data_IF_744621960833
#
_entry.id   IF_744621960833
#
_cell.length_a   1.000
_cell.length_b   1.000
_cell.length_c   1.000
_cell.angle_alpha   90.00
_cell.angle_beta   90.00
_cell.angle_gamma   90.00
#
_symmetry.space_group_name_H-M   'P 1'
#
loop_
_entity.id
_entity.type
_entity.pdbx_description
1 polymer ?
#
# COMPACT_ATOMS: atom_id res chain seq x y z
N UNK A 1 -30.89 -97.62 -15.85
CA UNK A 1 -30.90 -98.88 -16.76
C UNK A 1 -31.20 -98.22 -18.57
N UNK A 2 -30.53 -98.98 -19.12
CA UNK A 2 -30.44 -98.45 -20.73
C UNK A 2 -31.73 -98.70 -21.49
N UNK A 3 -32.21 -98.50 -22.49
CA UNK A 3 -32.98 -98.86 -23.65
C UNK A 3 -32.61 -97.79 -24.64
N UNK A 4 -32.29 -98.55 -26.12
CA UNK A 4 -31.38 -98.11 -26.88
C UNK A 4 -32.47 -97.45 -28.64
N UNK A 5 -31.32 -97.25 -29.36
CA UNK A 5 -31.15 -97.23 -31.45
C UNK A 5 -32.54 -96.74 -31.78
N UNK A 6 -32.21 -95.76 -32.67
CA UNK A 6 -31.39 -95.90 -33.61
C UNK A 6 -31.81 -95.31 -35.12
N UNK A 7 -30.72 -94.50 -35.75
CA UNK A 7 -30.79 -94.46 -37.40
C UNK A 7 -32.02 -93.75 -37.54
N UNK A 8 -31.18 -92.45 -38.29
CA UNK A 8 -32.04 -92.39 -40.16
C UNK A 8 -30.28 -91.72 -40.56
N UNK A 9 -29.71 -92.19 -41.61
CA UNK A 9 -29.15 -91.44 -42.66
C UNK A 9 -30.01 -91.06 -43.65
N UNK A 10 -29.95 -89.95 -44.43
CA UNK A 10 -30.16 -89.73 -45.45
C UNK A 10 -29.38 -88.57 -46.18
N UNK A 11 -28.57 -88.68 -46.83
CA UNK A 11 -27.55 -87.91 -47.59
C UNK A 11 -28.29 -87.45 -48.84
N UNK A 12 -28.10 -86.73 -49.85
CA UNK A 12 -28.05 -86.22 -50.86
C UNK A 12 -29.18 -84.43 -50.55
N UNK A 13 -28.35 -83.97 -51.08
CA UNK A 13 -27.31 -83.55 -52.59
C UNK A 13 -26.82 -81.70 -52.66
N UNK A 14 -25.81 -81.56 -53.20
CA UNK A 14 -25.30 -80.30 -53.07
C UNK A 14 -25.37 -79.40 -54.60
N UNK A 15 -25.08 -77.70 -54.18
CA UNK A 15 -24.92 -76.84 -54.71
C UNK A 15 -25.14 -75.54 -54.58
N UNK A 16 -24.68 -74.54 -55.01
CA UNK A 16 -23.49 -74.11 -55.41
C UNK A 16 -22.60 -73.06 -54.62
N UNK A 17 -21.47 -72.60 -54.65
CA UNK A 17 -20.87 -71.28 -54.31
C UNK A 17 -21.62 -70.19 -53.92
N UNK A 18 -20.95 -69.61 -52.69
CA UNK A 18 -20.66 -68.24 -51.90
C UNK A 18 -19.68 -67.69 -51.35
N UNK A 19 -18.81 -67.01 -51.97
CA UNK A 19 -18.13 -66.21 -51.55
C UNK A 19 -17.59 -65.78 -49.52
N UNK A 20 -17.25 -66.56 -48.65
CA UNK A 20 -17.05 -65.44 -47.17
C UNK A 20 -15.83 -65.17 -47.50
N UNK A 21 -15.52 -63.83 -47.60
CA UNK A 21 -14.37 -62.11 -47.28
C UNK A 21 -14.45 -62.88 -45.75
N UNK A 22 -13.32 -62.93 -45.35
CA UNK A 22 -12.94 -62.62 -44.56
C UNK A 22 -12.27 -60.88 -44.17
N UNK A 23 -12.46 -60.22 -43.11
CA UNK A 23 -11.74 -58.56 -43.23
C UNK A 23 -10.71 -59.13 -42.73
N UNK A 24 -9.37 -58.90 -43.02
CA UNK A 24 -7.94 -58.87 -42.19
C UNK A 24 -7.82 -57.57 -41.88
N UNK A 25 -7.91 -57.30 -40.26
CA UNK A 25 -7.42 -55.83 -39.90
C UNK A 25 -5.88 -55.52 -39.99
N UNK A 26 -5.01 -54.84 -40.26
CA UNK A 26 -4.39 -54.43 -40.75
C UNK A 26 -3.47 -54.53 -39.45
N UNK A 27 -2.21 -54.85 -39.11
CA UNK A 27 -1.01 -55.21 -37.80
C UNK A 27 -0.43 -53.74 -38.26
N UNK A 28 -0.93 -53.14 -36.68
CA UNK A 28 0.06 -51.50 -36.31
C UNK A 28 1.73 -51.66 -36.99
N UNK A 29 1.86 -50.56 -37.99
CA UNK A 29 3.19 -50.58 -38.13
C UNK A 29 4.39 -51.06 -37.18
N UNK A 30 5.61 -51.12 -37.74
CA UNK A 30 7.19 -50.95 -36.56
C UNK A 30 7.19 -49.69 -36.09
N UNK A 31 7.29 -50.07 -34.86
CA UNK A 31 7.81 -48.27 -34.25
C UNK A 31 9.11 -48.18 -34.98
N UNK A 32 9.04 -47.06 -35.59
CA UNK A 32 10.09 -45.48 -35.97
C UNK A 32 11.40 -45.60 -35.19
N UNK A 33 11.73 -45.87 -35.86
CA UNK A 33 13.42 -45.60 -34.31
C UNK A 33 13.66 -44.10 -34.45
N UNK A 34 14.18 -44.24 -32.73
CA UNK A 34 13.96 -42.65 -32.55
C UNK A 34 15.37 -41.85 -32.92
N UNK A 35 15.10 -40.76 -33.14
CA UNK A 35 15.70 -40.00 -33.62
C UNK A 35 16.43 -38.75 -32.45
N UNK A 36 17.43 -38.58 -33.12
CA UNK A 36 18.79 -38.06 -31.90
C UNK A 36 17.95 -36.66 -31.81
N UNK A 37 16.80 -35.86 -31.96
CA UNK A 37 15.89 -35.14 -32.26
C UNK A 37 14.95 -35.88 -30.81
N UNK A 38 14.40 -36.63 -31.07
CA UNK A 38 13.38 -37.09 -30.04
C UNK A 38 13.97 -37.92 -28.46
N UNK A 39 15.53 -38.29 -28.87
CA UNK A 39 16.22 -38.54 -27.79
C UNK A 39 16.33 -37.41 -26.65
N UNK A 40 16.78 -36.47 -27.67
CA UNK A 40 17.43 -35.21 -26.88
C UNK A 40 16.34 -34.14 -26.17
N UNK A 41 15.09 -34.42 -26.95
CA UNK A 41 13.77 -33.68 -26.49
C UNK A 41 13.13 -34.53 -24.92
N UNK A 42 13.04 -35.75 -25.13
CA UNK A 42 12.90 -36.48 -23.85
C UNK A 42 13.78 -36.47 -22.92
N UNK A 43 15.08 -36.72 -22.83
CA UNK A 43 16.24 -36.20 -21.80
C UNK A 43 16.25 -35.30 -21.45
N UNK A 44 16.54 -33.86 -22.61
CA UNK A 44 17.25 -33.20 -21.95
C UNK A 44 16.31 -31.88 -21.48
N UNK A 45 15.22 -31.96 -22.07
CA UNK A 45 14.47 -30.70 -21.89
C UNK A 45 13.74 -30.90 -19.99
N UNK A 46 13.42 -32.48 -19.59
CA UNK A 46 12.95 -32.30 -18.26
C UNK A 46 14.31 -31.91 -17.22
N UNK A 47 15.88 -32.75 -18.08
CA UNK A 47 16.64 -32.43 -17.47
C UNK A 47 17.60 -31.33 -17.09
N UNK A 48 17.24 -30.07 -18.17
CA UNK A 48 17.66 -28.66 -18.15
C UNK A 48 16.36 -27.79 -17.11
N UNK A 49 14.79 -28.11 -17.36
CA UNK A 49 13.65 -28.12 -16.42
C UNK A 49 14.30 -27.99 -14.88
N UNK A 50 14.50 -29.76 -14.86
CA UNK A 50 14.50 -29.97 -13.53
C UNK A 50 15.98 -29.19 -12.86
N UNK A 51 17.02 -29.19 -13.68
CA UNK A 51 18.32 -28.15 -12.78
C UNK A 51 18.07 -26.90 -12.89
N UNK A 52 17.30 -26.15 -13.79
CA UNK A 52 17.06 -24.95 -13.65
C UNK A 52 16.14 -24.28 -12.87
N UNK A 53 14.92 -25.26 -11.91
CA UNK A 53 14.37 -25.52 -11.32
C UNK A 53 15.39 -25.39 -9.87
N UNK A 54 16.01 -26.65 -9.39
CA UNK A 54 16.62 -27.09 -8.65
C UNK A 54 17.86 -25.69 -8.36
N UNK A 55 18.27 -25.44 -9.46
CA UNK A 55 19.09 -23.74 -9.56
C UNK A 55 18.47 -22.50 -9.08
N UNK A 56 16.96 -21.99 -9.42
CA UNK A 56 16.59 -21.39 -8.75
C UNK A 56 16.15 -21.36 -7.39
N UNK A 57 15.64 -22.97 -6.65
CA UNK A 57 15.44 -23.43 -5.58
C UNK A 57 16.29 -23.32 -4.85
N UNK A 58 17.66 -23.74 -4.98
CA UNK A 58 18.89 -23.82 -4.13
C UNK A 58 19.65 -22.06 -3.99
N UNK A 59 19.09 -21.32 -5.45
CA UNK A 59 19.67 -19.72 -4.98
C UNK A 59 18.35 -18.94 -4.61
N UNK A 60 17.08 -19.59 -3.88
CA UNK A 60 16.47 -18.95 -3.26
C UNK A 60 16.28 -19.64 -1.87
N UNK A 61 16.57 -20.73 -1.76
CA UNK A 61 16.83 -21.78 -0.25
C UNK A 61 18.24 -21.10 0.33
N UNK A 62 19.32 -20.72 -0.77
CA UNK A 62 20.47 -20.63 0.08
C UNK A 62 20.64 -18.49 0.01
N UNK A 63 19.96 -18.11 -0.88
CA UNK A 63 19.49 -17.00 -0.61
C UNK A 63 19.10 -16.48 0.97
N UNK A 64 17.81 -16.98 0.93
CA UNK A 64 17.16 -16.79 1.58
C UNK A 64 17.67 -17.46 3.24
N UNK A 65 18.05 -18.29 3.44
CA UNK A 65 19.12 -18.68 4.49
C UNK A 65 20.36 -17.40 5.02
N UNK A 66 20.87 -17.58 3.76
CA UNK A 66 21.84 -16.14 4.31
C UNK A 66 20.96 -15.19 4.40
N UNK A 67 20.45 -14.42 3.73
CA UNK A 67 19.73 -13.54 4.33
C UNK A 67 18.77 -13.48 5.43
N UNK A 68 18.62 -14.78 5.90
CA UNK A 68 17.96 -15.40 7.30
C UNK A 68 19.27 -15.47 8.31
N UNK A 69 20.26 -15.63 7.71
CA UNK A 69 20.98 -16.00 8.52
C UNK A 69 22.55 -13.99 9.06
N UNK A 70 22.26 -13.52 7.83
CA UNK A 70 23.25 -11.99 7.99
C UNK A 70 21.48 -10.94 8.52
N UNK A 71 20.52 -11.85 9.44
CA UNK A 71 19.91 -11.29 10.87
C UNK A 71 20.83 -11.08 11.57
N UNK A 72 22.03 -10.39 11.59
CA UNK A 72 22.67 -9.87 12.62
C UNK A 72 22.11 -8.13 12.67
N UNK A 73 21.91 -7.94 13.50
CA UNK A 73 21.58 -6.37 13.85
C UNK A 73 22.82 -5.68 13.89
N UNK A 74 23.11 -5.84 12.25
CA UNK A 74 24.75 -5.18 12.42
C UNK A 74 24.02 -3.08 12.51
N UNK A 75 24.04 -3.06 13.40
CA UNK A 75 23.30 -1.83 13.96
C UNK A 75 24.39 -0.83 13.32
N UNK A 76 23.62 -0.35 12.19
CA UNK A 76 24.14 1.13 11.54
C UNK A 76 22.77 2.36 11.58
N UNK A 77 22.40 1.79 13.21
CA UNK A 77 21.61 2.73 14.05
C UNK A 77 22.55 4.08 14.22
N UNK A 78 23.11 4.61 13.43
CA UNK A 78 23.33 6.16 13.80
C UNK A 78 22.80 7.28 13.40
N UNK A 79 21.93 7.01 12.71
CA UNK A 79 20.74 8.57 12.22
C UNK A 79 19.38 8.01 12.22
N UNK A 80 18.62 8.61 13.64
CA UNK A 80 17.54 8.63 13.14
C UNK A 80 16.70 9.41 12.25
N UNK A 81 16.01 9.08 11.38
CA UNK A 81 15.22 9.70 10.73
C UNK A 81 14.87 11.09 11.54
N UNK A 82 14.88 12.02 10.49
CA UNK A 82 14.53 13.59 11.05
C UNK A 82 13.02 14.09 10.75
N UNK A 83 12.52 13.50 9.70
CA UNK A 83 11.24 13.91 9.32
C UNK A 83 11.81 14.40 7.88
N UNK A 84 12.69 15.26 7.71
CA UNK A 84 13.06 15.91 6.40
C UNK A 84 14.28 15.58 5.66
N UNK A 85 13.62 15.13 4.31
CA UNK A 85 14.69 14.43 3.24
C UNK A 85 16.04 15.09 3.20
N UNK A 86 17.61 14.84 3.47
CA UNK A 86 18.30 15.82 3.45
C UNK A 86 19.07 16.79 1.99
N UNK A 87 18.44 15.82 1.20
CA UNK A 87 18.07 16.79 -0.61
C UNK A 87 17.34 17.59 -0.29
N UNK A 88 16.88 18.17 0.33
CA UNK A 88 15.67 19.31 0.27
C UNK A 88 16.56 20.02 1.29
N UNK A 89 16.68 21.21 -0.28
CA UNK A 89 17.22 22.82 0.03
C UNK A 89 15.86 23.87 -0.79
N UNK A 90 15.77 24.17 0.01
CA UNK A 90 14.61 25.52 -0.84
C UNK A 90 14.09 25.31 -2.11
N UNK A 91 14.27 25.61 -3.19
CA UNK A 91 13.80 25.30 -4.19
C UNK A 91 13.69 23.72 -5.06
N UNK A 92 13.92 23.13 -4.02
CA UNK A 92 14.46 21.85 -4.57
C UNK A 92 13.15 21.06 -4.60
N UNK A 93 12.15 21.52 -3.77
CA UNK A 93 10.91 20.71 -3.32
C UNK A 93 9.97 20.00 -4.51
N UNK A 94 9.62 21.09 -5.27
CA UNK A 94 8.99 20.58 -6.80
C UNK A 94 9.51 19.80 -7.28
N UNK A 95 11.06 19.76 -7.57
CA UNK A 95 11.82 18.92 -8.34
C UNK A 95 12.12 17.69 -8.30
N UNK A 96 12.34 17.75 -6.50
CA UNK A 96 12.04 16.35 -5.60
C UNK A 96 10.89 15.62 -6.15
N UNK A 97 9.53 15.95 -5.81
CA UNK A 97 8.39 15.72 -5.99
C UNK A 97 7.86 15.12 -7.86
N UNK A 98 7.96 15.67 -8.91
CA UNK A 98 8.41 15.65 -10.22
C UNK A 98 9.09 13.79 -10.55
N UNK A 99 10.35 13.92 -9.71
CA UNK A 99 11.05 12.65 -9.73
C UNK A 99 10.81 11.05 -9.27
N UNK A 100 9.66 11.68 -8.90
CA UNK A 100 8.45 10.30 -8.17
C UNK A 100 7.99 9.86 -8.65
N UNK A 101 6.83 10.59 -9.56
CA UNK A 101 6.07 10.34 -10.47
C UNK A 101 5.51 9.30 -11.65
N UNK A 102 6.50 9.03 -12.04
CA UNK A 102 7.02 8.10 -12.79
C UNK A 102 6.94 6.51 -12.00
N UNK A 103 7.86 7.02 -10.79
CA UNK A 103 7.99 5.48 -10.26
C UNK A 103 7.00 5.54 -9.55
N UNK A 104 6.09 6.01 -9.02
CA UNK A 104 4.53 5.89 -8.38
C UNK A 104 3.64 5.22 -9.33
N UNK A 105 3.76 6.03 -10.44
CA UNK A 105 2.65 5.41 -11.20
C UNK A 105 2.88 4.04 -11.71
N UNK A 106 4.93 3.12 -12.00
CA UNK A 106 4.88 2.23 -12.27
C UNK A 106 4.48 1.14 -11.36
N UNK A 107 4.45 1.22 -9.82
CA UNK A 107 4.32 1.04 -8.62
C UNK A 107 2.71 0.58 -8.55
N UNK A 108 2.23 2.14 -8.78
CA UNK A 108 0.60 1.61 -9.25
C UNK A 108 0.20 2.58 -7.60
N UNK A 109 1.00 3.27 -7.03
CA UNK A 109 0.96 3.92 -5.72
C UNK A 109 -0.11 4.79 -6.29
N UNK A 110 -0.52 5.71 -7.57
CA UNK A 110 -1.24 6.69 -8.02
C UNK A 110 -2.82 6.00 -7.86
N UNK A 111 -2.81 4.70 -7.70
CA UNK A 111 -3.97 3.81 -7.58
C UNK A 111 -4.73 3.73 -6.26
N UNK A 112 -3.43 3.75 -5.42
CA UNK A 112 -3.80 3.62 -3.84
C UNK A 112 -4.35 4.84 -3.55
N UNK A 113 -3.43 6.40 -3.51
CA UNK A 113 -3.70 7.48 -3.26
C UNK A 113 -5.10 7.65 -3.67
N UNK A 114 -5.63 7.40 -4.82
CA UNK A 114 -6.99 7.25 -5.11
C UNK A 114 -7.97 6.72 -4.21
N UNK A 115 -7.86 5.59 -3.50
CA UNK A 115 -8.12 4.95 -2.84
C UNK A 115 -8.26 5.13 -1.48
N UNK A 116 -7.32 5.92 -0.67
CA UNK A 116 -6.82 6.22 0.40
C UNK A 116 -8.13 7.63 0.15
N UNK A 117 -8.00 8.43 -0.44
CA UNK A 117 -8.88 9.67 -0.76
C UNK A 117 -10.41 9.46 -0.51
N UNK A 118 -10.95 8.28 -1.59
CA UNK A 118 -12.21 7.71 -1.24
C UNK A 118 -12.72 7.91 0.06
N UNK A 119 -11.83 7.36 0.97
CA UNK A 119 -12.37 7.09 2.64
C UNK A 119 -11.84 8.65 3.36
N UNK A 120 -10.83 9.69 2.94
CA UNK A 120 -11.25 10.94 3.25
C UNK A 120 -12.48 11.54 4.11
N UNK A 121 -13.55 11.50 4.45
CA UNK A 121 -14.56 12.32 5.29
C UNK A 121 -14.70 12.90 6.50
N UNK A 122 -15.41 14.15 6.52
CA UNK A 122 -15.33 14.59 7.85
C UNK A 122 -14.45 15.31 7.92
N UNK A 123 -14.08 15.66 9.39
CA UNK A 123 -12.97 16.08 9.97
C UNK A 123 -11.36 15.87 9.43
N UNK A 124 -10.99 15.90 8.35
CA UNK A 124 -9.28 14.81 8.04
C UNK A 124 -8.54 15.75 8.40
N UNK A 125 -7.05 14.79 9.29
CA UNK A 125 -6.08 15.22 9.00
C UNK A 125 -5.33 14.42 8.01
N UNK A 126 -4.28 15.17 7.70
CA UNK A 126 -2.82 14.25 6.72
C UNK A 126 -2.04 15.11 7.50
N UNK A 127 -1.22 13.54 8.23
CA UNK A 127 0.47 14.29 8.73
C UNK A 127 1.11 13.83 7.71
N UNK A 128 2.63 14.12 7.47
CA UNK A 128 3.08 14.07 6.40
C UNK A 128 2.95 13.92 5.16
N UNK A 129 2.28 15.32 5.18
CA UNK A 129 1.71 15.21 3.75
C UNK A 129 2.81 15.65 2.53
N UNK A 130 4.07 16.18 2.69
CA UNK A 130 4.58 16.67 1.94
C UNK A 130 4.12 18.06 1.19
N UNK A 131 4.21 17.43 -0.27
CA UNK A 131 3.82 18.96 -1.31
C UNK A 131 1.96 18.86 -1.47
N UNK A 132 1.64 17.64 -0.97
CA UNK A 132 0.57 17.62 -0.87
C UNK A 132 -0.53 16.98 -2.13
N UNK A 133 0.79 15.45 -2.32
CA UNK A 133 0.00 14.54 -3.89
C UNK A 133 -1.10 14.26 -3.80
N UNK A 134 -1.97 14.19 -2.43
CA UNK A 134 -3.25 12.99 -2.11
C UNK A 134 -4.48 14.64 -2.88
N UNK A 135 -4.06 15.58 -2.61
CA UNK A 135 -5.03 16.95 -2.38
C UNK A 135 -5.88 16.50 -3.83
N UNK A 136 -5.44 16.40 -4.90
CA UNK A 136 -5.96 16.53 -5.78
C UNK A 136 -7.50 15.16 -6.05
N UNK A 137 -7.06 14.16 -5.16
CA UNK A 137 -7.86 13.38 -5.00
C UNK A 137 -9.14 13.30 -4.42
N UNK A 138 -9.11 13.89 -3.64
CA UNK A 138 -10.02 14.42 -2.39
C UNK A 138 -11.14 15.11 -2.79
N UNK A 139 -12.46 14.56 -2.20
CA UNK A 139 -13.57 15.45 -2.62
C UNK A 139 -13.86 16.15 -1.51
N UNK A 140 -13.84 17.83 -1.93
CA UNK A 140 -13.70 19.12 -1.63
C UNK A 140 -14.83 19.24 -1.17
N UNK A 141 -15.84 18.92 -2.25
CA UNK A 141 -17.25 19.24 -2.36
C UNK A 141 -18.51 20.21 -1.02
N UNK A 142 -18.31 19.27 0.24
CA UNK A 142 -19.13 19.70 1.25
C UNK A 142 -17.57 20.77 2.34
N UNK A 143 -16.81 20.79 2.27
CA UNK A 143 -15.64 22.33 2.62
C UNK A 143 -16.16 23.54 1.62
N UNK A 144 -16.13 23.39 0.53
CA UNK A 144 -16.73 24.41 -0.65
C UNK A 144 -17.77 24.88 -0.42
N UNK A 145 -18.46 24.08 -0.38
CA UNK A 145 -20.56 24.54 -0.04
C UNK A 145 -20.22 25.46 1.43
N UNK A 146 -19.51 24.94 2.04
CA UNK A 146 -19.76 25.36 3.39
C UNK A 146 -18.92 26.79 3.26
N UNK A 147 -17.64 27.09 2.95
CA UNK A 147 -16.84 28.14 2.59
C UNK A 147 -17.42 28.89 1.92
N UNK A 148 -18.48 28.92 1.17
CA UNK A 148 -19.26 29.75 -0.05
C UNK A 148 -20.39 30.25 0.38
N UNK A 149 -20.74 29.45 2.15
CA UNK A 149 -22.07 29.93 2.86
C UNK A 149 -23.30 29.36 2.84
N UNK A 150 -23.05 27.81 1.89
CA UNK A 150 -24.06 27.08 1.83
C UNK A 150 -24.16 26.10 2.61
N UNK A 151 -25.42 25.31 2.52
CA UNK A 151 -25.12 24.12 3.51
C UNK A 151 -24.13 23.03 2.99
N UNK A 152 -23.94 22.47 3.33
CA UNK A 152 -23.21 21.19 3.41
C UNK A 152 -24.31 20.18 2.67
N UNK A 153 -23.51 19.48 1.16
CA UNK A 153 -24.19 18.20 1.06
C UNK A 153 -24.83 16.79 1.63
N UNK A 154 -25.90 16.97 1.58
CA UNK A 154 -26.16 15.75 2.53
C UNK A 154 -25.45 14.51 2.42
N UNK A 155 -25.57 13.45 3.64
CA UNK A 155 -24.86 12.11 3.58
C UNK A 155 -24.50 11.78 2.56
N UNK A 156 -25.07 11.65 1.60
CA UNK A 156 -25.43 10.56 0.22
C UNK A 156 -24.06 11.38 -0.59
N UNK A 157 -23.26 12.21 -0.11
CA UNK A 157 -22.40 13.10 -0.79
C UNK A 157 -21.03 13.40 0.14
N UNK A 158 -20.49 12.46 1.00
CA UNK A 158 -19.24 12.00 1.75
C UNK A 158 -18.15 12.48 0.96
N UNK A 159 -17.66 13.89 1.97
CA UNK A 159 -16.34 14.19 1.67
C UNK A 159 -15.77 14.87 2.47
N UNK A 160 -14.96 15.71 2.38
CA UNK A 160 -13.93 16.38 3.32
C UNK A 160 -15.50 17.98 4.02
N UNK A 161 -15.18 17.56 5.22
CA UNK A 161 -16.08 18.69 5.83
C UNK A 161 -14.83 19.91 6.57
N UNK A 162 -13.64 19.44 6.57
CA UNK A 162 -12.55 20.37 7.32
C UNK A 162 -11.12 19.72 7.12
N UNK A 163 -10.33 20.34 6.61
CA UNK A 163 -8.98 20.12 6.40
C UNK A 163 -7.43 20.13 7.42
N UNK A 164 -7.13 19.51 7.68
CA UNK A 164 -5.66 19.97 8.62
C UNK A 164 -4.58 18.92 7.88
N UNK A 165 -3.53 19.79 6.96
CA UNK A 165 -2.07 19.26 6.48
C UNK A 165 -1.23 19.90 8.08
N UNK A 166 -0.33 18.88 7.64
CA UNK A 166 0.56 18.89 8.47
C UNK A 166 1.96 17.99 7.93
N UNK A 167 3.02 19.18 7.79
CA UNK A 167 4.62 18.66 7.83
C UNK A 167 5.19 19.50 8.49
N UNK A 168 6.58 18.65 8.65
CA UNK A 168 7.66 19.44 9.31
C UNK A 168 8.78 20.41 8.37
N UNK A 169 8.51 20.48 6.92
CA UNK A 169 9.18 21.39 5.87
C UNK A 169 8.06 22.49 5.66
N UNK A 170 8.76 23.18 5.61
CA UNK A 170 8.00 24.74 5.52
C UNK A 170 7.99 24.48 3.96
N UNK A 171 8.91 24.64 3.06
CA UNK A 171 9.40 24.00 1.51
C UNK A 171 7.87 23.61 1.05
N UNK A 172 7.95 22.00 1.57
CA UNK A 172 7.28 21.44 1.32
C UNK A 172 5.66 21.85 1.42
N UNK A 173 4.90 22.25 2.03
CA UNK A 173 3.97 23.00 2.86
C UNK A 173 3.56 23.89 1.59
N UNK A 174 4.35 24.55 1.40
CA UNK A 174 4.75 25.89 0.12
C UNK A 174 4.22 25.35 -1.22
N UNK A 175 4.68 24.18 -1.56
CA UNK A 175 4.54 23.82 -2.69
C UNK A 175 2.76 22.98 -2.54
N UNK A 176 2.41 22.55 -1.10
CA UNK A 176 1.24 21.61 -0.87
C UNK A 176 0.32 23.16 -0.95
N UNK A 177 0.27 24.09 -0.75
CA UNK A 177 -0.37 25.25 -0.78
C UNK A 177 -0.52 25.91 -2.57
N UNK A 178 0.30 25.78 -2.99
CA UNK A 178 0.38 25.30 -4.49
C UNK A 178 -0.96 24.25 -5.10
N UNK A 179 -0.90 23.25 -3.86
CA UNK A 179 -1.75 22.12 -4.51
C UNK A 179 -2.89 22.12 -4.68
N UNK A 180 -3.64 22.75 -2.97
CA UNK A 180 -4.44 23.22 -2.43
C UNK A 180 -4.87 24.36 -3.33
N UNK A 181 -4.53 25.69 -3.94
CA UNK A 181 -5.04 26.48 -5.00
C UNK A 181 -5.87 25.19 -6.39
N UNK A 182 -4.95 24.32 -6.66
CA UNK A 182 -5.30 23.86 -7.93
C UNK A 182 -6.72 22.79 -8.08
N UNK A 183 -6.63 22.12 -6.11
CA UNK A 183 -7.02 21.14 -5.98
C UNK A 183 -8.77 21.66 -5.12
N UNK A 184 -8.50 22.73 -4.61
CA UNK A 184 -10.01 23.49 -4.07
C UNK A 184 -10.33 24.92 -4.39
N UNK A 185 -11.26 24.49 -5.24
CA UNK A 185 -11.68 26.12 -5.94
C UNK A 185 -11.88 27.44 -5.60
N UNK A 186 -12.16 27.39 -3.62
CA UNK A 186 -12.36 28.73 -3.24
C UNK A 186 -10.94 29.00 -2.85
N UNK A 187 -9.99 28.48 -2.86
CA UNK A 187 -8.46 28.99 -2.37
C UNK A 187 -7.95 29.74 -3.27
N UNK A 188 -8.37 30.02 -4.73
CA UNK A 188 -7.65 30.84 -5.94
C UNK A 188 -7.76 32.55 -5.30
N UNK A 189 -8.86 32.63 -4.87
CA UNK A 189 -9.41 33.95 -4.61
C UNK A 189 -9.47 34.28 -2.65
N UNK A 190 -8.94 33.25 -1.66
CA UNK A 190 -9.26 32.76 -0.37
C UNK A 190 -7.59 33.56 -0.31
N UNK A 191 -7.26 34.48 1.25
CA UNK A 191 -6.37 34.85 1.40
C UNK A 191 -5.77 34.28 2.37
N UNK A 192 -4.72 33.81 2.93
CA UNK A 192 -4.09 33.03 4.20
C UNK A 192 -4.48 34.10 5.46
N UNK A 193 -4.95 33.72 6.42
CA UNK A 193 -4.90 34.15 7.38
C UNK A 193 -3.97 33.52 8.34
N UNK A 194 -2.82 34.02 8.78
CA UNK A 194 -1.29 33.32 9.44
C UNK A 194 -1.97 33.94 10.85
N UNK A 195 -1.80 33.23 11.27
CA UNK A 195 -1.78 32.97 13.09
C UNK A 195 -0.03 32.82 13.37
N UNK A 196 0.40 33.79 13.61
CA UNK A 196 1.90 34.01 14.58
C UNK A 196 2.50 33.07 14.81
N UNK A 197 3.47 31.82 14.49
CA UNK A 197 4.51 32.50 14.58
C UNK A 197 5.33 32.21 13.20
N UNK A 198 5.73 33.28 13.14
CA UNK A 198 7.04 33.66 12.13
C UNK A 198 7.42 32.71 11.25
N UNK A 199 6.32 32.44 9.96
CA UNK A 199 7.40 31.65 8.92
C UNK A 199 8.70 31.38 8.39
N UNK A 200 9.13 32.53 9.01
CA UNK A 200 10.66 32.53 8.65
C UNK A 200 11.72 32.28 10.02
N UNK A 201 11.35 31.37 10.81
CA UNK A 201 12.13 31.04 11.77
C UNK A 201 12.05 30.06 11.49
N UNK A 202 11.21 28.39 10.98
CA UNK A 202 11.01 27.49 11.13
C UNK A 202 10.85 26.68 12.05
N UNK A 203 9.81 27.33 12.81
CA UNK A 203 9.36 27.12 14.23
C UNK A 203 8.04 27.35 14.89
N UNK A 204 7.25 26.51 13.83
CA UNK A 204 5.58 26.69 14.00
C UNK A 204 4.57 27.05 13.45
N UNK A 205 4.92 27.29 12.33
CA UNK A 205 3.93 28.56 11.38
C UNK A 205 2.23 27.62 11.42
N UNK A 206 1.22 28.56 11.50
CA UNK A 206 -0.07 28.30 11.26
C UNK A 206 -0.19 28.86 9.44
N UNK A 207 -0.76 28.29 8.56
CA UNK A 207 -1.67 29.06 7.62
C UNK A 207 -2.99 28.55 7.71
N UNK A 208 -4.40 29.75 8.09
CA UNK A 208 -5.89 29.36 7.86
C UNK A 208 -6.15 29.65 6.90
N UNK A 209 -7.46 28.83 5.91
CA UNK A 209 -7.98 29.17 4.66
C UNK A 209 -9.41 28.97 5.26
N UNK A 210 -10.36 30.13 3.88
CA UNK A 210 -12.25 29.46 4.21
C UNK A 210 -12.21 29.57 5.77
N UNK A 211 -12.11 30.63 6.02
CA UNK A 211 -12.39 30.96 7.63
C UNK A 211 -11.79 29.68 8.70
N UNK A 212 -11.23 29.27 8.43
CA UNK A 212 -10.61 28.42 9.23
C UNK A 212 -10.83 26.56 9.04
N UNK A 213 -11.85 26.29 8.34
CA UNK A 213 -11.78 25.20 7.72
C UNK A 213 -10.84 24.18 6.98
N UNK A 214 -9.69 25.14 6.65
CA UNK A 214 -9.00 24.42 6.16
C UNK A 214 -7.48 25.66 6.41
N UNK A 215 -6.63 23.91 7.09
CA UNK A 215 -5.09 24.65 7.73
C UNK A 215 -4.36 24.15 7.45
N UNK A 216 -3.02 24.32 6.99
CA UNK A 216 -1.42 24.04 6.84
C UNK A 216 -0.80 24.14 8.20
N UNK A 217 -0.14 23.41 8.44
CA UNK A 217 0.44 23.52 9.94
C UNK A 217 1.98 22.87 9.94
N UNK A 218 2.80 23.69 10.37
CA UNK A 218 4.37 23.47 10.42
C UNK A 218 4.13 23.08 11.70
N UNK A 219 4.67 21.69 12.09
CA UNK A 219 4.90 20.64 13.23
C UNK A 219 5.46 19.68 12.57
N UNK A 220 6.32 18.96 13.94
CA UNK A 220 6.58 17.53 13.95
C UNK A 220 5.70 16.89 14.14
N UNK A 221 5.56 15.42 13.52
CA UNK A 221 4.29 14.51 13.99
C UNK A 221 4.47 13.94 15.58
N UNK A 222 5.91 13.89 16.09
CA UNK A 222 6.29 13.58 17.42
C UNK A 222 5.16 14.31 18.15
N UNK A 223 5.13 15.73 17.95
CA UNK A 223 4.32 16.66 18.97
C UNK A 223 2.67 16.31 19.12
N UNK A 224 1.98 16.98 20.16
CA UNK A 224 0.67 16.80 20.17
C UNK A 224 0.13 17.13 19.10
N UNK A 225 -0.73 16.88 18.39
CA UNK A 225 -1.55 17.14 17.16
C UNK A 225 -2.42 18.05 17.32
N UNK A 226 -2.84 18.94 16.47
CA UNK A 226 -3.81 19.72 17.16
C UNK A 226 -5.15 19.28 16.57
N UNK A 227 -6.45 19.64 17.17
CA UNK A 227 -7.41 19.02 16.93
C UNK A 227 -8.21 19.58 16.03
N UNK A 228 -9.17 19.24 15.88
CA UNK A 228 -10.26 19.86 13.98
C UNK A 228 -10.24 21.25 13.96
N UNK A 229 -10.63 21.56 13.22
CA UNK A 229 -11.14 23.27 12.75
C UNK A 229 -12.55 23.06 13.68
N UNK A 230 -12.55 24.02 14.57
CA UNK A 230 -13.77 24.40 15.35
C UNK A 230 -14.52 25.12 14.38
N UNK A 231 -15.89 24.54 14.32
CA UNK A 231 -16.63 25.46 12.75
C UNK A 231 -17.61 26.55 14.02
N UNK A 232 -17.27 27.75 13.78
CA UNK A 232 -17.99 28.70 14.58
C UNK A 232 -19.10 29.40 14.42
N UNK A 233 -19.98 29.33 15.86
CA UNK A 233 -19.02 30.31 16.50
C UNK A 233 -19.53 28.85 17.94
N UNK A 234 -18.77 28.19 18.40
CA UNK A 234 -19.06 27.16 19.58
C UNK A 234 -17.72 27.77 20.73
N UNK A 235 -18.66 27.58 21.46
CA UNK A 235 -17.98 27.87 23.11
C UNK A 235 -16.21 27.35 23.22
N UNK A 236 -15.52 28.02 23.48
CA UNK A 236 -13.99 27.84 24.11
C UNK A 236 -13.56 26.39 24.13
N UNK A 237 -14.88 26.03 25.16
CA UNK A 237 -14.75 24.73 26.16
C UNK A 237 -14.54 22.95 25.37
N UNK A 238 -15.25 24.04 24.08
CA UNK A 238 -15.62 22.33 22.88
C UNK A 238 -14.57 21.96 22.34
N UNK A 239 -13.14 22.68 22.24
CA UNK A 239 -12.06 22.69 21.17
C UNK A 239 -11.36 21.37 21.76
N UNK A 240 -11.45 21.46 22.80
CA UNK A 240 -10.02 19.72 23.48
C UNK A 240 -10.91 18.96 23.51
N UNK A 241 -12.29 18.33 22.99
CA UNK A 241 -12.83 17.24 23.10
C UNK A 241 -13.27 16.91 21.46
N UNK A 242 -12.96 17.75 20.44
CA UNK A 242 -13.35 17.70 18.99
C UNK A 242 -11.90 16.63 18.55
N UNK A 243 -12.27 15.39 18.19
CA UNK A 243 -11.46 14.79 17.36
C UNK A 243 -11.73 14.11 15.84
N UNK A 244 -11.14 13.92 14.63
CA UNK A 244 -11.16 13.69 13.68
C UNK A 244 -11.27 12.42 13.47
N UNK A 245 -12.63 12.63 12.11
CA UNK A 245 -13.44 11.42 11.45
C UNK A 245 -12.04 10.30 10.92
N UNK A 246 -11.24 11.11 10.02
CA UNK A 246 -10.73 10.67 9.25
C UNK A 246 -8.66 10.88 9.09
N UNK A 247 -7.64 10.17 9.81
CA UNK A 247 -6.31 10.51 9.88
C UNK A 247 -5.91 10.06 8.96
N UNK A 248 -5.29 10.81 7.85
CA UNK A 248 -4.52 9.77 7.07
C UNK A 248 -2.69 10.33 7.15
N UNK A 249 -1.80 9.56 6.87
CA UNK A 249 -0.49 9.25 5.97
C UNK A 249 -0.02 8.21 5.75
N UNK A 250 1.07 9.26 4.38
CA UNK A 250 1.52 8.30 2.96
C UNK A 250 2.76 8.25 2.88
N UNK A 251 3.87 7.10 3.15
CA UNK A 251 4.78 7.03 3.56
C UNK A 251 5.48 7.79 4.11
N UNK A 252 5.10 8.12 5.26
CA UNK A 252 5.48 8.84 6.71
C UNK A 252 6.51 7.96 7.89
N UNK A 253 5.81 6.51 8.19
CA UNK A 253 6.35 5.91 9.10
C UNK A 253 8.01 5.94 8.42
N UNK A 254 8.60 5.81 7.52
CA UNK A 254 9.96 5.60 7.28
C UNK A 254 10.68 6.73 7.25
N UNK A 255 10.39 7.89 7.73
CA UNK A 255 10.96 9.06 7.95
C UNK A 255 10.89 9.73 9.45
N UNK A 256 10.06 9.09 10.38
CA UNK A 256 9.83 9.53 11.46
C UNK A 256 10.81 8.84 12.43
N UNK A 257 11.42 9.19 13.36
CA UNK A 257 12.43 8.67 14.56
C UNK A 257 11.96 8.01 15.42
N UNK A 258 10.79 7.63 16.15
CA UNK A 258 10.15 6.73 16.54
C UNK A 258 8.97 6.62 16.37
N UNK A 259 8.38 5.73 15.10
CA UNK A 259 7.00 5.06 14.56
C UNK A 259 6.02 5.02 15.46
N UNK A 260 6.23 4.59 16.35
CA UNK A 260 5.00 3.74 17.32
C UNK A 260 4.85 4.89 18.44
N UNK A 261 5.73 6.06 18.89
CA UNK A 261 5.38 7.40 19.40
C UNK A 261 4.19 8.17 18.18
N UNK A 262 4.17 7.78 17.15
CA UNK A 262 3.80 8.80 15.80
C UNK A 262 1.94 8.27 15.88
N UNK A 263 2.12 6.65 15.76
CA UNK A 263 0.92 5.95 15.80
C UNK A 263 0.40 6.37 16.99
N UNK A 264 0.79 6.38 18.27
CA UNK A 264 -0.07 6.16 19.58
C UNK A 264 -0.17 8.07 19.36
N UNK A 265 0.34 9.21 18.88
CA UNK A 265 0.09 10.18 19.16
C UNK A 265 -1.17 10.45 17.77
N UNK A 266 -1.35 9.89 16.50
CA UNK A 266 -2.14 9.40 15.75
C UNK A 266 -3.67 9.13 16.45
N UNK A 267 -3.29 8.11 17.19
CA UNK A 267 -4.20 7.41 17.92
C UNK A 267 -5.15 8.78 19.11
N UNK A 268 -4.48 9.28 19.32
CA UNK A 268 -4.79 10.69 20.25
C UNK A 268 -5.97 11.46 19.95
N UNK A 269 -6.11 11.50 18.39
CA UNK A 269 -6.99 12.62 17.77
C UNK A 269 -7.61 12.05 16.94
N UNK A 270 -7.44 10.91 16.38
CA UNK A 270 -8.66 10.05 16.05
C UNK A 270 -9.88 10.00 16.89
N UNK A 271 -10.82 9.99 15.82
CA UNK A 271 -12.57 9.80 17.07
C UNK A 271 -12.43 8.31 17.47
N UNK A 272 -12.97 7.88 18.66
CA UNK A 272 -13.29 6.46 19.05
C UNK A 272 -14.37 6.06 18.03
N UNK A 273 -14.12 4.69 17.86
CA UNK A 273 -15.55 4.11 17.51
C UNK A 273 -15.41 3.93 16.08
N UNK A 274 -15.75 5.23 15.79
CA UNK A 274 -16.11 5.71 14.30
C UNK A 274 -15.20 6.69 13.17
N UNK A 275 -14.03 6.64 13.73
CA UNK A 275 -13.09 7.59 13.14
C UNK A 275 -12.07 6.28 12.68
N UNK A 276 -11.23 7.15 11.45
CA UNK A 276 -9.82 5.75 10.74
C UNK A 276 -9.05 6.39 10.64
N UNK A 277 -7.95 5.81 11.02
CA UNK A 277 -6.23 5.98 10.61
C UNK A 277 -6.07 5.10 9.14
N UNK A 278 -5.73 5.97 8.72
CA UNK A 278 -5.18 4.99 7.40
C UNK A 278 -3.60 5.40 6.45
N UNK A 279 -3.12 4.22 6.46
CA UNK A 279 -1.79 4.54 6.24
C UNK A 279 -1.30 3.64 4.97
N UNK A 280 -0.70 4.24 4.02
CA UNK A 280 -0.21 3.44 3.05
C UNK A 280 1.80 3.78 3.09
N UNK A 281 2.36 2.35 3.42
CA UNK A 281 3.78 2.91 3.65
C UNK A 281 4.53 1.88 2.98
N UNK A 282 5.88 2.07 3.20
CA UNK A 282 6.73 1.83 2.27
C UNK A 282 7.27 0.27 3.80
N UNK A 283 7.36 -0.68 3.46
CA UNK A 283 8.52 -1.92 4.32
C UNK A 283 8.74 -3.00 3.65
N UNK A 284 9.39 -4.00 4.28
CA UNK A 284 10.25 -5.25 4.10
C UNK A 284 8.86 -5.45 3.12
N UNK A 285 9.35 -6.66 2.61
CA UNK A 285 8.73 -7.15 1.32
C UNK A 285 8.32 -8.91 2.09
N UNK A 286 8.04 -9.85 1.17
CA UNK A 286 7.38 -11.16 1.58
C UNK A 286 8.50 -12.27 1.39
N UNK A 287 9.66 -11.75 0.86
CA UNK A 287 10.84 -12.81 0.23
C UNK A 287 12.41 -12.27 1.29
N UNK A 288 13.02 -12.83 1.51
CA UNK A 288 13.75 -13.10 2.33
C UNK A 288 15.02 -12.24 1.18
N UNK A 289 15.13 -12.75 -0.05
CA UNK A 289 16.06 -12.29 -1.06
C UNK A 289 15.48 -10.20 -1.38
N UNK A 290 14.66 -10.08 -1.42
CA UNK A 290 13.40 -8.53 -1.70
C UNK A 290 14.30 -8.04 -0.45
N UNK A 291 14.11 -8.36 0.78
CA UNK A 291 14.74 -7.64 1.95
C UNK A 291 16.13 -7.30 2.14
N UNK A 292 17.04 -8.69 1.96
CA UNK A 292 18.28 -8.86 1.71
C UNK A 292 18.76 -7.48 0.68
N UNK A 293 17.87 -6.91 -0.60
CA UNK A 293 18.20 -6.13 -1.29
C UNK A 293 18.17 -4.57 -0.40
N UNK A 294 16.86 -4.74 -0.11
CA UNK A 294 16.45 -3.53 0.63
C UNK A 294 17.52 -3.08 1.45
N UNK A 295 17.64 -4.28 2.60
CA UNK A 295 18.30 -3.69 3.82
C UNK A 295 19.95 -3.49 2.85
N UNK A 296 20.60 -4.15 2.22
CA UNK A 296 22.10 -3.60 1.63
C UNK A 296 21.80 -2.60 0.51
N UNK A 297 20.61 -2.10 0.63
CA UNK A 297 20.76 -0.26 -0.31
C UNK A 297 19.79 0.58 0.81
N UNK A 298 19.52 0.05 1.85
CA UNK A 298 18.94 1.18 2.81
C UNK A 298 19.76 1.95 3.22
N UNK A 299 20.93 2.10 3.67
CA UNK A 299 21.73 3.20 3.57
C UNK A 299 21.86 4.12 2.82
N UNK A 300 22.14 3.60 1.56
CA UNK A 300 22.41 4.73 0.57
C UNK A 300 20.92 5.30 0.22
N UNK A 301 19.71 5.05 0.37
CA UNK A 301 18.43 5.11 0.43
C UNK A 301 18.48 6.36 1.13
N UNK A 302 18.70 6.12 3.01
CA UNK A 302 18.82 7.38 3.95
C UNK A 302 19.61 8.53 3.50
N UNK A 303 20.81 8.27 2.89
CA UNK A 303 21.76 9.27 2.34
C UNK A 303 20.80 10.56 1.62
N UNK A 304 20.20 9.86 0.25
CA UNK A 304 19.23 10.07 -0.51
C UNK A 304 18.12 11.01 -0.13
N UNK A 305 17.17 10.34 0.50
CA UNK A 305 15.76 10.31 0.83
C UNK A 305 15.44 10.86 2.39
N UNK A 306 16.69 10.36 3.32
CA UNK A 306 16.41 10.54 4.21
C UNK A 306 15.79 9.88 5.59
N UNK A 307 15.30 8.23 4.67
CA UNK A 307 14.17 7.46 5.51
C UNK A 307 14.45 6.31 5.25
N UNK A 308 14.00 5.18 6.10
CA UNK A 308 14.25 3.91 6.02
C UNK A 308 13.43 3.01 5.43
N UNK A 309 12.88 2.83 4.22
CA UNK A 309 12.67 1.91 3.27
C UNK A 309 12.19 0.85 3.76
N UNK A 310 12.99 0.10 4.64
CA UNK A 310 12.92 -1.26 4.67
C UNK A 310 12.50 -1.88 6.18
N UNK A 311 11.72 -0.65 6.72
CA UNK A 311 10.98 -0.78 8.08
C UNK A 311 10.18 -1.65 8.24
N UNK A 312 9.71 -2.91 9.12
CA UNK A 312 8.86 -3.80 9.66
C UNK A 312 7.53 -3.05 10.19
N UNK A 313 6.36 -2.58 8.87
CA UNK A 313 5.51 -1.97 9.43
C UNK A 313 4.79 -2.74 10.20
N UNK A 314 4.39 -4.10 9.81
CA UNK A 314 3.69 -4.90 10.41
C UNK A 314 3.96 -5.47 12.04
N UNK A 315 5.39 -5.08 12.36
CA UNK A 315 6.08 -5.37 13.39
C UNK A 315 5.63 -3.88 14.41
N UNK A 316 5.83 -3.01 13.57
CA UNK A 316 5.75 -1.39 14.12
C UNK A 316 4.24 -1.22 14.56
N UNK A 317 3.03 -1.22 13.75
CA UNK A 317 1.65 -1.44 14.08
C UNK A 317 1.64 -2.40 15.37
N UNK A 318 1.85 -3.38 15.08
CA UNK A 318 1.66 -4.16 16.52
C UNK A 318 2.07 -4.12 17.55
N UNK A 319 3.14 -3.47 17.70
CA UNK A 319 3.71 -2.96 18.69
C UNK A 319 2.77 -1.74 19.56
N UNK A 320 2.58 -0.64 18.44
CA UNK A 320 1.90 0.55 18.91
C UNK A 320 0.38 -0.23 19.20
N UNK A 321 -0.15 -1.18 18.68
CA UNK A 321 -1.62 -1.51 19.51
C UNK A 321 -1.29 -2.35 20.65
N UNK A 322 0.11 -2.57 21.27
CA UNK A 322 0.16 -3.23 22.52
C UNK A 322 0.12 -2.14 23.26
N UNK A 323 1.01 -1.29 23.02
CA UNK A 323 1.60 -0.03 23.43
C UNK A 323 0.28 1.20 24.22
N UNK A 324 -0.51 1.03 23.09
CA UNK A 324 -1.50 1.97 22.53
C UNK A 324 -2.90 1.52 23.42
N UNK A 325 -3.68 2.07 24.45
CA UNK A 325 -4.99 1.87 24.94
C UNK A 325 -6.01 2.25 23.67
N UNK A 326 -6.70 0.99 23.60
CA UNK A 326 -7.84 0.89 22.97
C UNK A 326 -7.90 1.24 21.18
N UNK A 327 -6.47 1.20 20.74
CA UNK A 327 -5.79 1.03 19.21
C UNK A 327 -6.27 -0.41 18.65
N UNK A 328 -6.87 -0.30 17.74
CA UNK A 328 -7.15 -1.46 17.02
C UNK A 328 -6.53 -1.82 15.63
N UNK A 329 -6.23 -2.88 15.28
CA UNK A 329 -6.15 -2.94 13.58
C UNK A 329 -7.34 -3.55 13.17
N UNK A 330 -7.99 -2.65 12.07
CA UNK A 330 -9.49 -2.97 11.52
C UNK A 330 -8.78 -3.56 10.14
N UNK A 331 -7.83 -3.02 9.49
CA UNK A 331 -7.38 -3.84 8.42
C UNK A 331 -5.92 -3.80 8.21
N UNK A 332 -5.55 -4.72 7.93
CA UNK A 332 -4.14 -4.87 7.48
C UNK A 332 -3.50 -5.38 6.17
N UNK A 333 -3.06 -5.41 4.86
CA UNK A 333 -2.91 -6.40 3.95
C UNK A 333 -1.67 -5.56 3.06
N UNK A 334 -0.85 -5.50 2.08
CA UNK A 334 -0.06 -5.37 1.20
C UNK A 334 -0.90 -5.65 -0.38
N UNK A 335 -1.09 -4.36 -0.77
CA UNK A 335 -1.44 -4.25 -2.20
C UNK A 335 -0.81 -4.52 -3.23
N UNK A 336 -0.90 -4.80 -4.11
CA UNK A 336 -0.13 -4.82 -5.74
C UNK A 336 0.65 -6.31 -5.29
N UNK A 337 0.21 -7.35 -5.70
CA UNK A 337 1.06 -8.42 -5.44
C UNK A 337 1.94 -8.66 -6.06
N UNK A 338 2.34 -7.85 -7.36
CA UNK A 338 3.39 -7.46 -7.90
C UNK A 338 4.42 -7.04 -7.72
N UNK A 339 4.54 -5.99 -6.52
CA UNK A 339 6.05 -5.44 -5.69
C UNK A 339 6.22 -6.29 -4.82
N UNK A 340 6.22 -7.56 -5.01
CA UNK A 340 6.70 -8.48 -3.75
C UNK A 340 6.25 -7.94 -2.24
N UNK A 341 5.62 -7.74 -2.01
CA UNK A 341 5.07 -7.46 -0.84
C UNK A 341 5.43 -6.17 -0.44
N UNK A 342 6.62 -5.07 -0.95
CA UNK A 342 7.09 -3.93 -0.46
C UNK A 342 6.01 -2.40 0.10
N UNK A 343 4.89 -2.31 -0.02
CA UNK A 343 3.97 -2.29 0.13
C UNK A 343 2.69 -2.27 1.41
N UNK A 344 2.58 -1.63 2.07
CA UNK A 344 1.72 -1.85 3.50
C UNK A 344 0.61 -1.24 3.46
N UNK A 345 -0.64 -1.34 3.67
CA UNK A 345 -1.61 -0.77 3.85
C UNK A 345 -2.26 -1.02 5.42
N UNK A 346 -2.15 -0.38 6.13
CA UNK A 346 -2.79 -0.15 7.26
C UNK A 346 -4.11 0.59 7.71
N UNK A 347 -4.88 0.06 7.98
CA UNK A 347 -6.30 0.64 8.60
C UNK A 347 -6.14 0.51 10.39
N UNK A 348 -6.32 1.59 10.91
CA UNK A 348 -6.37 1.60 12.67
C UNK A 348 -7.70 2.06 12.69
N UNK A 349 -8.53 1.94 14.30
CA UNK A 349 -9.16 1.82 14.81
C UNK A 349 -8.88 2.46 16.49
N UNK A 350 -9.41 3.49 16.93
CA UNK A 350 -9.48 3.78 18.52
C UNK A 350 -10.97 3.14 18.79
N UNK A 351 -11.22 2.00 20.20
CA UNK A 351 -12.15 2.29 20.55
C UNK A 351 -11.96 2.28 21.91
N UNK A 352 -13.64 2.84 22.71
CA UNK A 352 -13.45 3.42 23.79
C UNK A 352 -13.58 1.94 25.02
N UNK A 353 -13.77 1.24 25.00
CA UNK A 353 -13.08 0.09 25.82
C UNK A 353 -11.96 0.11 26.49
N UNK A 354 -12.42 1.17 27.91
CA UNK A 354 -11.63 1.09 29.22
C UNK A 354 -11.04 -0.50 29.58
#
# INVERSE_FOLDING_TARGET
MVPPRQLLLASLTPAPGGFFAGTTTPLPPPPQPDTLLSLWRRSWIPLTGGALLAGCLGFYIVGTAVASLDTCPCRDEKTAPTGRPPALTGDNAERFDRDLDGSEWWMGITGLRRQIAKRAKGHVLEVAMGTGRNLEYYNWLPLCAVAEGRSAPGPAFPGIASFTGLDISVDMLDVARKGLVRAVPPMASSAALVKASTMADHSGGQLSFLRGHLRLINSDTHRPLPPPPATLPVKPAADADMKYDTVIQTFGLCSVSDPVAVLSNLASVVRPDTGRIILLEHGKGWYGLVNGLLDKYAGKHFDKYGCWWNRDIEALVDEAVKTTPGLEVAKLHRPNFWQLGTLVWVELRVTDRA
#
